data_IF_623387684866
#
_entry.id   IF_623387684866
#
_cell.length_a   1.000
_cell.length_b   1.000
_cell.length_c   1.000
_cell.angle_alpha   90.00
_cell.angle_beta   90.00
_cell.angle_gamma   90.00
#
_symmetry.space_group_name_H-M   'P 1'
#
loop_
_entity.id
_entity.type
_entity.pdbx_description
1 polymer ?
#
# COMPACT_ATOMS: atom_id res chain seq x y z
N UNK A 1 2.34 -18.28 -0.65
CA UNK A 1 2.35 -17.48 -2.16
C UNK A 1 2.10 -17.88 -3.20
N UNK A 2 1.43 -19.21 -3.29
CA UNK A 2 0.88 -19.84 -4.78
C UNK A 2 -0.45 -20.25 -4.95
N UNK A 3 -1.05 -20.69 -3.86
CA UNK A 3 -2.49 -20.81 -3.78
C UNK A 3 -3.63 -19.56 -4.27
N UNK A 4 -3.55 -18.33 -3.79
CA UNK A 4 -4.50 -17.10 -4.14
C UNK A 4 -4.24 -16.56 -5.89
N UNK A 5 -2.80 -16.69 -5.97
CA UNK A 5 -2.13 -16.21 -7.39
C UNK A 5 -3.06 -16.95 -8.26
N UNK A 6 -3.04 -18.00 -7.91
CA UNK A 6 -3.42 -19.17 -9.48
C UNK A 6 -4.97 -19.42 -9.63
N UNK A 7 -6.05 -18.90 -8.05
CA UNK A 7 -7.38 -19.00 -7.99
C UNK A 7 -7.41 -17.83 -8.72
N UNK A 8 -7.21 -16.50 -8.25
CA UNK A 8 -7.02 -15.03 -8.67
C UNK A 8 -6.91 -14.99 -10.58
N UNK A 9 -5.76 -15.53 -10.70
CA UNK A 9 -5.44 -15.49 -12.53
C UNK A 9 -6.20 -16.43 -12.90
N UNK A 10 -6.44 -17.66 -12.09
CA UNK A 10 -7.84 -18.18 -13.51
C UNK A 10 -9.00 -17.87 -12.98
N UNK A 11 -9.52 -16.94 -12.15
CA UNK A 11 -11.07 -16.31 -12.27
C UNK A 11 -10.18 -14.68 -13.22
N UNK A 12 -9.63 -13.95 -13.18
CA UNK A 12 -9.03 -13.05 -13.83
C UNK A 12 -9.21 -13.26 -15.54
N UNK A 13 -8.21 -14.76 -15.89
CA UNK A 13 -8.28 -15.16 -17.34
C UNK A 13 -10.10 -15.95 -17.80
N UNK A 14 -11.07 -16.44 -16.79
CA UNK A 14 -12.96 -16.43 -16.93
C UNK A 14 -13.32 -15.10 -17.01
N UNK A 15 -13.15 -15.06 -18.80
CA UNK A 15 -13.64 -14.06 -19.09
C UNK A 15 -15.68 -14.12 -19.18
N UNK A 16 -16.28 -15.25 -18.26
CA UNK A 16 -17.40 -14.85 -17.69
C UNK A 16 -17.93 -14.43 -16.62
N UNK A 17 -16.82 -14.81 -15.40
CA UNK A 17 -17.45 -14.01 -14.77
C UNK A 17 -17.38 -12.27 -14.74
N UNK A 18 -17.04 -11.63 -15.30
CA UNK A 18 -16.90 -10.55 -15.78
C UNK A 18 -17.96 -10.11 -16.59
N UNK A 19 -18.61 -11.15 -17.34
CA UNK A 19 -19.53 -10.72 -18.51
C UNK A 19 -20.93 -11.12 -17.22
N UNK A 20 -21.27 -12.05 -16.49
CA UNK A 20 -22.32 -12.18 -15.47
C UNK A 20 -22.47 -11.09 -14.67
N UNK A 21 -21.56 -10.02 -14.78
CA UNK A 21 -22.19 -8.82 -13.95
C UNK A 21 -21.77 -8.63 -12.04
N UNK A 22 -21.32 -9.85 -11.94
CA UNK A 22 -21.19 -9.86 -10.22
C UNK A 22 -19.51 -9.38 -9.88
N UNK A 23 -18.85 -8.53 -10.81
CA UNK A 23 -17.93 -7.71 -9.96
C UNK A 23 -18.14 -6.20 -11.03
N UNK A 24 -17.50 -5.09 -10.34
CA UNK A 24 -17.25 -3.78 -11.10
C UNK A 24 -16.30 -4.64 -12.11
N UNK A 25 -16.18 -4.03 -13.40
CA UNK A 25 -15.10 -4.73 -14.61
C UNK A 25 -13.74 -3.79 -14.44
N UNK A 26 -14.36 -2.34 -13.98
CA UNK A 26 -13.21 -1.63 -12.46
C UNK A 26 -12.22 -2.21 -12.30
N UNK A 27 -12.50 -3.20 -11.51
CA UNK A 27 -11.56 -3.74 -10.54
C UNK A 27 -10.10 -4.85 -10.90
N UNK A 28 -10.26 -5.14 -11.96
CA UNK A 28 -9.59 -6.27 -12.99
C UNK A 28 -8.21 -5.35 -13.37
N UNK A 29 -8.02 -4.68 -13.28
CA UNK A 29 -6.94 -3.33 -14.14
C UNK A 29 -6.45 -3.17 -12.26
N UNK A 30 -6.82 -3.26 -11.37
CA UNK A 30 -6.16 -2.95 -10.34
C UNK A 30 -5.58 -3.72 -9.47
N UNK A 31 -6.18 -5.44 -9.51
CA UNK A 31 -5.79 -6.31 -8.98
C UNK A 31 -4.52 -6.63 -9.93
N UNK A 32 -4.20 -7.19 -11.23
CA UNK A 32 -3.51 -6.92 -12.30
C UNK A 32 -2.17 -6.33 -12.08
N UNK A 33 -2.49 -4.72 -11.75
CA UNK A 33 -1.23 -4.10 -11.33
C UNK A 33 -0.34 -4.08 -10.62
N UNK A 34 -1.03 -4.69 -9.41
CA UNK A 34 -0.86 -5.22 -7.81
C UNK A 34 0.29 -6.44 -7.86
N UNK A 35 -0.46 -7.50 -9.22
CA UNK A 35 0.34 -8.31 -9.05
C UNK A 35 1.33 -8.54 -10.19
N UNK A 36 1.73 -7.46 -10.56
CA UNK A 36 2.54 -7.39 -12.00
C UNK A 36 4.37 -7.76 -11.58
N UNK A 37 4.88 -8.41 -11.80
CA UNK A 37 6.32 -8.51 -11.46
C UNK A 37 7.28 -7.26 -11.66
N UNK A 38 6.76 -6.23 -12.53
CA UNK A 38 7.78 -5.16 -13.25
C UNK A 38 7.18 -4.05 -12.16
N UNK A 39 6.22 -4.66 -11.51
CA UNK A 39 5.91 -3.00 -10.24
C UNK A 39 5.97 -3.52 -8.86
N UNK A 40 7.18 -3.04 -8.22
CA UNK A 40 7.29 -3.00 -6.96
C UNK A 40 6.95 -1.70 -6.27
N UNK A 41 7.05 -1.82 -4.81
CA UNK A 41 6.90 -0.82 -3.94
C UNK A 41 7.95 0.71 -3.74
N UNK A 42 9.03 0.30 -4.49
CA UNK A 42 10.11 1.43 -4.19
C UNK A 42 9.46 2.17 -5.62
N UNK A 43 8.98 1.37 -6.55
CA UNK A 43 8.46 2.07 -7.68
C UNK A 43 7.05 2.96 -7.50
N UNK A 44 6.40 2.36 -7.40
CA UNK A 44 5.07 3.18 -6.40
C UNK A 44 5.52 4.57 -5.64
N UNK A 45 6.50 4.06 -4.91
CA UNK A 45 6.64 5.48 -3.89
C UNK A 45 7.53 6.23 -4.27
N UNK A 46 8.39 6.07 -4.76
CA UNK A 46 9.27 7.02 -5.69
C UNK A 46 8.85 8.27 -6.28
N UNK A 47 7.94 8.58 -7.00
CA UNK A 47 7.37 9.57 -7.90
C UNK A 47 6.65 10.03 -6.39
N UNK A 48 5.66 9.56 -5.92
CA UNK A 48 5.50 10.43 -4.84
C UNK A 48 6.06 11.12 -3.76
N UNK A 49 7.32 10.35 -3.08
CA UNK A 49 8.74 10.89 -2.92
C UNK A 49 8.74 12.36 -3.73
N UNK A 50 9.37 12.12 -4.40
CA UNK A 50 9.66 13.17 -5.42
C UNK A 50 8.66 14.46 -5.81
N UNK A 51 7.30 13.74 -5.28
CA UNK A 51 6.20 14.88 -5.69
C UNK A 51 6.18 15.80 -4.57
N UNK A 52 6.50 15.15 -3.53
CA UNK A 52 6.65 15.92 -1.65
C UNK A 52 8.03 16.53 -1.57
N UNK A 53 9.00 16.19 -2.28
CA UNK A 53 9.93 16.82 -1.88
C UNK A 53 9.93 18.33 -3.11
N UNK A 54 9.46 18.11 -3.93
CA UNK A 54 9.34 19.07 -4.70
C UNK A 54 8.55 20.57 -3.91
N UNK A 55 7.28 19.57 -3.15
CA UNK A 55 6.38 20.75 -2.42
C UNK A 55 7.22 21.25 -1.28
N UNK A 56 7.81 20.64 -0.58
CA UNK A 56 9.03 20.67 0.19
C UNK A 56 9.83 22.36 -0.11
N UNK A 57 10.46 22.08 -1.33
CA UNK A 57 11.08 23.10 -1.97
C UNK A 57 9.97 24.74 -1.84
N UNK A 58 9.15 24.84 -1.91
CA UNK A 58 8.52 25.66 -2.30
C UNK A 58 8.18 26.31 -0.80
N UNK A 59 8.40 26.10 0.50
CA UNK A 59 8.19 26.67 1.81
C UNK A 59 9.84 26.64 2.25
N UNK A 60 9.50 27.97 3.27
CA UNK A 60 11.03 28.06 4.02
C UNK A 60 11.43 27.38 4.87
N UNK A 61 10.34 26.67 5.73
CA UNK A 61 10.65 25.96 6.43
C UNK A 61 9.75 24.61 6.72
N UNK A 62 10.02 23.15 7.03
CA UNK A 62 9.26 21.93 7.36
C UNK A 62 9.45 21.53 8.04
N UNK A 63 8.59 20.86 8.92
CA UNK A 63 8.71 19.96 10.33
C UNK A 63 8.22 18.71 9.12
N UNK A 64 9.37 17.82 9.62
CA UNK A 64 9.36 16.13 9.03
C UNK A 64 9.23 15.03 10.31
N UNK A 65 7.63 14.76 10.57
CA UNK A 65 6.98 14.28 11.57
C UNK A 65 7.25 12.91 11.63
N UNK A 66 8.15 11.79 12.20
CA UNK A 66 8.56 10.76 12.36
C UNK A 66 7.26 9.80 13.10
N UNK A 67 6.41 8.82 13.06
CA UNK A 67 5.86 8.07 14.08
C UNK A 67 6.07 6.37 13.39
N UNK A 68 5.61 5.23 14.08
CA UNK A 68 5.32 4.35 13.70
C UNK A 68 4.48 3.80 14.41
N UNK A 69 3.14 3.05 12.87
CA UNK A 69 2.01 3.10 13.00
C UNK A 69 2.25 1.00 13.15
N UNK A 70 1.23 0.43 13.71
CA UNK A 70 1.02 -1.14 13.72
C UNK A 70 0.31 -1.40 12.65
N UNK A 71 0.13 -2.65 11.64
CA UNK A 71 -0.68 -3.20 11.02
C UNK A 71 -0.92 -4.13 11.68
N UNK A 72 -2.18 -4.40 12.62
CA UNK A 72 -2.53 -5.62 12.77
C UNK A 72 -3.59 -6.35 11.58
N UNK A 73 -3.27 -7.46 10.94
CA UNK A 73 -3.60 -8.19 10.36
C UNK A 73 -4.13 -9.13 10.75
N UNK A 74 -4.33 -10.08 12.35
CA UNK A 74 -3.99 -11.00 12.82
C UNK A 74 -5.41 -11.81 12.14
N UNK A 75 -6.59 -10.87 11.45
CA UNK A 75 -7.50 -11.26 10.79
C UNK A 75 -7.88 -12.24 9.64
N UNK A 76 -6.78 -11.78 8.94
CA UNK A 76 -6.54 -12.12 7.51
C UNK A 76 -5.87 -13.36 7.70
N UNK A 77 -6.36 -14.64 7.81
CA UNK A 77 -6.26 -16.01 7.62
C UNK A 77 -5.12 -16.35 6.46
N UNK A 78 -5.45 -15.71 5.18
CA UNK A 78 -4.56 -16.03 4.10
C UNK A 78 -3.66 -15.09 3.64
N UNK A 79 -3.24 -14.07 4.32
CA UNK A 79 -2.29 -13.41 4.72
C UNK A 79 -0.75 -14.23 5.30
N UNK A 80 -0.13 -14.93 4.94
CA UNK A 80 1.25 -15.48 5.23
C UNK A 80 2.49 -14.47 5.19
N UNK A 81 3.62 -15.21 6.40
CA UNK A 81 4.52 -14.54 6.08
C UNK A 81 4.37 -12.92 6.78
N UNK A 82 3.55 -12.52 7.90
CA UNK A 82 3.34 -11.61 8.43
C UNK A 82 4.42 -12.13 10.12
N UNK A 83 5.27 -10.52 10.26
CA UNK A 83 5.82 -10.34 11.78
C UNK A 83 5.09 -10.55 12.43
N UNK A 84 5.55 -10.29 14.11
CA UNK A 84 4.90 -10.37 15.26
C UNK A 84 4.53 -8.96 15.69
N UNK A 85 3.08 -8.43 15.60
CA UNK A 85 2.66 -7.59 17.02
C UNK A 85 3.26 -7.16 17.93
N UNK A 86 2.54 -5.79 18.60
CA UNK A 86 2.82 -5.40 20.09
C UNK A 86 1.77 -6.23 21.07
N UNK A 87 0.57 -6.51 20.43
CA UNK A 87 -0.26 -7.56 20.87
C UNK A 87 0.52 -8.80 21.22
N UNK A 88 0.01 -9.78 22.33
CA UNK A 88 0.85 -10.88 22.55
C UNK A 88 -0.40 -11.49 21.45
N UNK A 89 -0.19 -12.66 20.77
CA UNK A 89 -0.43 -13.29 19.60
C UNK A 89 -0.82 -12.81 18.49
N UNK A 90 -0.24 -11.28 18.47
CA UNK A 90 -0.87 -10.18 16.89
C UNK A 90 -0.24 -10.64 15.73
N UNK A 91 -0.26 -10.98 14.65
CA UNK A 91 0.42 -10.93 13.25
C UNK A 91 0.51 -9.66 12.09
N UNK A 92 1.48 -9.20 12.45
CA UNK A 92 1.26 -7.98 11.33
C UNK A 92 2.19 -7.27 10.92
N UNK A 93 2.68 -6.05 10.66
CA UNK A 93 4.04 -5.37 10.51
C UNK A 93 4.42 -3.92 11.20
N UNK A 94 5.12 -3.34 11.41
CA UNK A 94 5.17 -2.07 11.69
C UNK A 94 5.68 -0.76 10.78
N UNK A 95 4.76 -0.20 10.41
CA UNK A 95 5.32 0.46 9.27
C UNK A 95 5.58 2.54 9.82
N UNK A 96 7.18 2.56 10.12
CA UNK A 96 7.41 3.71 10.41
C UNK A 96 6.93 4.57 9.13
N UNK A 97 6.52 6.08 9.71
CA UNK A 97 6.63 6.57 8.64
C UNK A 97 7.00 8.07 8.99
N UNK A 98 7.26 8.93 7.88
CA UNK A 98 7.26 10.27 7.64
C UNK A 98 6.60 11.47 6.96
N UNK A 99 6.19 12.28 7.78
CA UNK A 99 5.26 13.05 7.14
C UNK A 99 5.79 14.60 7.41
N UNK A 100 5.57 15.44 6.42
CA UNK A 100 6.34 16.57 6.00
C UNK A 100 5.32 17.37 6.22
N UNK A 101 5.09 18.38 7.19
CA UNK A 101 4.12 19.38 7.44
C UNK A 101 4.99 20.99 7.60
N UNK A 102 3.98 22.24 7.42
CA UNK A 102 4.31 23.47 7.86
C UNK A 102 4.43 23.33 9.18
N UNK A 103 5.19 24.58 9.38
CA UNK A 103 4.65 25.01 10.82
C UNK A 103 3.34 25.66 11.32
N UNK A 104 2.09 25.47 10.16
CA UNK A 104 1.31 26.16 10.57
C UNK A 104 0.27 24.97 10.42
N UNK A 105 1.00 23.47 10.63
CA UNK A 105 -0.29 22.46 10.45
C UNK A 105 -0.89 21.81 8.73
N UNK A 106 -0.33 22.91 7.92
CA UNK A 106 -0.40 22.37 6.31
C UNK A 106 0.32 21.12 5.83
N UNK A 107 -0.23 19.84 5.75
CA UNK A 107 0.52 18.64 5.38
C UNK A 107 0.65 18.70 4.06
N UNK A 108 2.45 18.49 3.56
CA UNK A 108 2.96 18.64 2.23
C UNK A 108 3.12 16.78 1.64
N UNK A 109 2.58 16.05 2.65
CA UNK A 109 2.62 14.50 1.94
C UNK A 109 3.45 13.93 2.70
N UNK A 110 3.50 12.09 2.66
CA UNK A 110 4.34 11.43 3.51
C UNK A 110 5.55 11.25 2.30
N UNK A 111 7.01 11.36 3.52
CA UNK A 111 8.27 10.62 2.66
C UNK A 111 8.83 9.02 2.49
N UNK A 112 7.61 8.58 3.10
CA UNK A 112 8.58 6.88 3.54
C UNK A 112 7.79 6.28 4.82
#
# INVERSE_FOLDING_TARGET
MHAWRSALLRWLADSRAVRNGWFPQSLKPAYCFFDNTQVDKDGILAPHIAQTLDRMRQVPIVLAVQDTTEFNLSHLQATERLGRGTGNHEQGFMMPSLLAITPRGLPLACLG
#
